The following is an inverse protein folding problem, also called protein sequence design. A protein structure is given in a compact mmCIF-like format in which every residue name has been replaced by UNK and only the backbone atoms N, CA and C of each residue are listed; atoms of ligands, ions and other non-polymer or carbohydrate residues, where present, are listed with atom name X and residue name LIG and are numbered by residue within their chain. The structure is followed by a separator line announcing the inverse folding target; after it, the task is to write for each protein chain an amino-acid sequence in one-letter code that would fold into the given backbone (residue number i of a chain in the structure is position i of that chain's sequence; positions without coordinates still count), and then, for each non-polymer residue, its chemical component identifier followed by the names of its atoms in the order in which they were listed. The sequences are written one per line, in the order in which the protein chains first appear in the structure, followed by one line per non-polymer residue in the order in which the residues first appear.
data_IF_316788041008
#
_entry.id   IF_316788041008
#
_cell.length_a   1.000
_cell.length_b   1.000
_cell.length_c   1.000
_cell.angle_alpha   90.00
_cell.angle_beta   90.00
_cell.angle_gamma   90.00
#
_symmetry.space_group_name_H-M   'P 1'
#
loop_
_entity.id
_entity.type
_entity.pdbx_description
1 polymer ?
#
# COMPACT_ATOMS: atom_id res chain seq x y z
N UNK A 1 18.14 1.60 7.30
CA UNK A 1 18.37 0.37 8.64
C UNK A 1 17.54 -0.56 7.73
N UNK A 2 17.74 -2.17 7.35
CA UNK A 2 17.31 -3.34 6.70
C UNK A 2 16.35 -3.55 8.37
N UNK A 3 15.28 -4.62 7.87
CA UNK A 3 14.34 -5.40 9.12
C UNK A 3 13.98 -6.30 7.84
N UNK A 4 14.08 -7.11 8.28
CA UNK A 4 13.52 -8.82 7.69
C UNK A 4 12.44 -9.42 8.51
N UNK A 5 11.49 -9.46 7.57
CA UNK A 5 10.57 -10.71 8.06
C UNK A 5 10.76 -11.64 8.06
N UNK A 6 11.25 -12.66 9.14
CA UNK A 6 11.74 -13.81 9.41
C UNK A 6 10.21 -14.69 10.25
N UNK A 7 9.69 -15.95 9.39
CA UNK A 7 9.29 -17.12 9.89
C UNK A 7 9.62 -17.30 10.76
N UNK A 8 11.07 -18.36 10.91
CA UNK A 8 11.10 -18.74 12.15
C UNK A 8 11.25 -17.94 13.29
N UNK A 9 10.73 -17.01 13.51
CA UNK A 9 11.01 -15.88 14.89
C UNK A 9 9.13 -16.56 15.42
N UNK A 10 8.40 -16.48 14.83
CA UNK A 10 7.28 -17.37 15.13
C UNK A 10 7.45 -18.40 16.14
N UNK A 11 6.24 -18.85 16.82
CA UNK A 11 5.57 -20.01 17.33
C UNK A 11 5.42 -21.11 16.72
N UNK A 12 6.68 -22.09 16.84
CA UNK A 12 6.64 -23.36 16.26
C UNK A 12 5.14 -24.06 15.78
N UNK A 13 4.15 -23.76 16.71
CA UNK A 13 2.91 -24.56 17.19
C UNK A 13 1.84 -23.77 16.35
N UNK A 14 2.19 -22.50 15.92
CA UNK A 14 1.13 -21.68 15.22
C UNK A 14 1.41 -21.56 13.50
N UNK A 15 2.80 -21.65 13.67
CA UNK A 15 3.15 -22.06 11.78
C UNK A 15 3.19 -23.39 11.46
N UNK A 16 2.75 -23.20 9.92
CA UNK A 16 3.10 -24.83 9.40
C UNK A 16 4.55 -25.01 9.11
N UNK A 17 5.12 -26.13 9.12
CA UNK A 17 6.90 -25.71 9.34
C UNK A 17 7.13 -26.24 7.94
N UNK A 18 5.91 -26.47 6.92
CA UNK A 18 6.65 -26.75 5.65
C UNK A 18 5.96 -24.99 4.56
N UNK A 19 6.05 -23.72 5.19
CA UNK A 19 5.17 -22.54 5.11
C UNK A 19 7.07 -21.96 4.48
N UNK A 20 6.77 -21.43 3.35
CA UNK A 20 8.08 -20.14 2.99
C UNK A 20 7.31 -19.05 2.78
N UNK A 21 6.43 -18.63 2.65
CA UNK A 21 5.31 -17.45 2.28
C UNK A 21 5.37 -16.59 3.58
N UNK A 22 5.75 -15.28 3.11
CA UNK A 22 5.74 -14.81 4.25
C UNK A 22 4.03 -14.49 4.84
N UNK A 23 4.10 -13.70 6.01
CA UNK A 23 2.19 -13.82 6.64
C UNK A 23 1.64 -12.39 6.15
N UNK A 24 2.15 -11.49 5.57
CA UNK A 24 1.38 -10.10 4.60
C UNK A 24 2.04 -8.68 5.37
N UNK A 25 1.40 -8.30 4.85
CA UNK A 25 2.18 -6.74 5.43
C UNK A 25 1.95 -6.24 6.72
N UNK A 26 1.05 -6.61 7.44
CA UNK A 26 0.61 -6.35 8.93
C UNK A 26 1.85 -7.15 9.39
N UNK A 27 2.37 -8.07 9.39
CA UNK A 27 3.73 -8.40 10.07
C UNK A 27 5.16 -8.29 9.81
N UNK A 28 5.17 -7.28 8.25
CA UNK A 28 6.08 -6.72 7.76
C UNK A 28 6.07 -5.22 8.82
N UNK A 29 5.13 -4.42 8.98
CA UNK A 29 5.08 -3.60 9.37
C UNK A 29 5.81 -3.44 11.06
N UNK A 30 5.36 -4.52 11.97
CA UNK A 30 5.59 -4.80 13.30
C UNK A 30 7.23 -5.59 13.39
N UNK A 31 7.67 -5.60 12.24
CA UNK A 31 9.40 -5.72 12.31
C UNK A 31 10.25 -4.59 12.46
N UNK A 32 9.64 -3.57 12.42
CA UNK A 32 9.79 -2.06 12.33
C UNK A 32 9.60 -1.97 13.59
N UNK A 33 8.22 -2.08 14.34
CA UNK A 33 8.38 -1.55 15.88
C UNK A 33 9.24 -0.70 16.74
N UNK A 34 10.72 -1.42 16.64
CA UNK A 34 11.67 -1.09 17.53
C UNK A 34 12.22 0.53 17.36
N UNK A 35 12.14 0.70 16.11
CA UNK A 35 12.54 1.80 15.27
C UNK A 35 11.82 2.97 15.45
N UNK A 36 10.42 2.37 15.38
CA UNK A 36 9.31 3.76 15.15
C UNK A 36 9.13 4.48 16.80
N UNK A 37 9.06 5.91 16.67
CA UNK A 37 8.76 6.32 17.86
C UNK A 37 7.94 7.59 17.54
N UNK A 38 7.84 7.98 16.13
CA UNK A 38 6.74 9.05 16.56
C UNK A 38 5.48 8.67 14.89
N UNK A 39 4.76 9.54 14.58
CA UNK A 39 4.22 9.31 13.03
C UNK A 39 4.81 9.09 12.27
N UNK A 40 4.46 7.95 11.16
CA UNK A 40 4.97 7.14 10.17
C UNK A 40 3.98 6.94 9.01
N UNK A 41 4.47 6.94 7.70
CA UNK A 41 3.98 5.88 6.56
C UNK A 41 4.62 4.85 5.92
N UNK A 42 3.65 4.19 5.73
CA UNK A 42 3.81 2.53 4.96
C UNK A 42 3.85 2.50 3.93
N UNK A 43 4.91 2.12 2.80
CA UNK A 43 4.71 2.61 1.31
C UNK A 43 4.99 1.20 0.68
N UNK A 44 4.81 0.73 0.06
CA UNK A 44 5.00 -0.29 -1.31
C UNK A 44 6.48 0.13 -1.92
N UNK A 45 8.17 -0.54 -1.64
CA UNK A 45 8.88 0.19 -1.98
C UNK A 45 8.74 -0.41 -3.84
N UNK A 46 8.06 -0.53 -4.02
CA UNK A 46 8.03 -0.93 -6.01
C UNK A 46 7.23 -0.28 -6.71
N UNK A 47 6.84 1.11 -6.21
CA UNK A 47 5.31 2.13 -6.22
C UNK A 47 6.07 3.10 -6.38
N UNK A 48 5.70 4.06 -7.41
CA UNK A 48 6.23 4.93 -7.67
C UNK A 48 5.13 5.92 -6.99
N UNK A 49 5.03 7.07 -5.98
CA UNK A 49 3.66 7.73 -5.69
C UNK A 49 3.80 8.91 -6.21
N UNK A 50 4.64 9.66 -6.75
CA UNK A 50 5.10 10.91 -6.88
C UNK A 50 5.19 12.00 -5.79
N UNK A 51 5.75 13.15 -5.82
CA UNK A 51 6.17 13.95 -4.42
C UNK A 51 4.69 14.22 -3.96
N UNK A 52 3.24 14.29 -4.73
CA UNK A 52 2.14 15.29 -4.46
C UNK A 52 1.37 14.38 -3.59
N UNK A 53 1.77 12.76 -3.63
CA UNK A 53 1.48 11.79 -2.53
C UNK A 53 1.97 12.29 -1.08
N UNK A 54 3.21 12.15 -1.41
CA UNK A 54 4.33 12.32 -0.47
C UNK A 54 3.91 13.22 0.61
N UNK A 55 3.84 14.38 -0.18
CA UNK A 55 3.61 15.81 0.58
C UNK A 55 1.58 15.91 1.50
N UNK A 56 0.90 15.28 0.76
CA UNK A 56 -0.38 14.68 1.28
C UNK A 56 -0.33 14.08 2.70
N UNK A 57 0.44 12.94 2.59
CA UNK A 57 0.74 12.19 3.50
C UNK A 57 1.47 12.89 4.92
N UNK A 58 2.59 13.80 4.83
CA UNK A 58 3.71 14.06 5.48
C UNK A 58 2.35 15.05 6.26
N UNK A 59 1.75 16.15 5.11
CA UNK A 59 1.39 17.10 5.83
C UNK A 59 0.48 16.36 6.89
N UNK A 60 -0.46 15.06 6.29
CA UNK A 60 -1.52 14.85 7.50
C UNK A 60 -0.52 14.63 8.26
N UNK A 61 0.44 13.72 8.46
CA UNK A 61 0.77 12.78 9.27
C UNK A 61 1.55 14.32 10.98
N UNK A 62 1.59 15.69 10.45
CA UNK A 62 1.65 16.54 11.47
C UNK A 62 0.27 16.90 11.81
N UNK A 63 -0.51 16.98 11.87
CA UNK A 63 -1.80 16.73 12.22
C UNK A 63 -2.29 15.72 13.39
N UNK A 64 -1.64 14.65 13.04
CA UNK A 64 -1.82 13.74 14.22
C UNK A 64 -1.37 13.94 15.68
N UNK A 65 -2.55 13.98 16.76
CA UNK A 65 -1.72 13.40 18.10
C UNK A 65 -2.26 11.87 18.69
N UNK A 66 -1.35 12.17 20.17
CA UNK A 66 -0.95 10.61 20.55
C UNK A 66 -2.41 9.92 20.82
N UNK A 67 -3.32 10.92 21.27
CA UNK A 67 -4.44 10.07 21.65
C UNK A 67 -5.72 10.05 20.50
N UNK A 68 -5.38 10.09 19.22
CA UNK A 68 -6.29 9.96 18.57
C UNK A 68 -5.93 8.84 17.07
N UNK A 69 -7.32 7.65 17.54
CA UNK A 69 -6.93 6.40 16.10
C UNK A 69 -6.84 6.87 15.00
N UNK A 70 -6.40 8.04 14.85
CA UNK A 70 -6.79 8.71 13.31
C UNK A 70 -5.93 8.22 12.69
N UNK A 71 -5.81 7.34 11.65
CA UNK A 71 -4.86 7.30 10.56
C UNK A 71 -4.93 8.07 8.80
N UNK A 72 -4.05 7.72 8.15
CA UNK A 72 -4.75 7.83 7.09
C UNK A 72 -4.21 6.85 5.61
N UNK A 73 -5.33 7.53 4.69
CA UNK A 73 -4.99 6.64 3.60
C UNK A 73 -4.65 7.67 2.62
N UNK A 74 -3.45 7.58 1.83
CA UNK A 74 -3.13 8.30 0.38
C UNK A 74 -4.28 7.94 -0.55
N UNK A 75 -5.26 8.08 -1.27
CA UNK A 75 -6.06 7.05 -2.44
C UNK A 75 -5.54 8.01 -3.93
N UNK A 76 -5.71 7.64 -4.52
CA UNK A 76 -5.77 7.52 -5.90
C UNK A 76 -7.38 7.30 -6.70
N UNK A 77 -7.36 8.60 -7.82
CA UNK A 77 -8.86 8.01 -8.61
C UNK A 77 -8.09 6.49 -9.66
N UNK A 78 -9.27 5.61 -9.53
CA UNK A 78 -8.94 4.75 -10.08
C UNK A 78 -8.60 4.83 -12.03
N UNK A 79 -8.48 5.83 -12.75
CA UNK A 79 -8.08 6.18 -13.83
C UNK A 79 -6.87 6.84 -14.08
N UNK A 80 -5.92 6.90 -13.01
CA UNK A 80 -4.64 7.09 -12.60
C UNK A 80 -4.28 5.68 -11.73
N UNK A 81 -4.81 4.51 -11.73
CA UNK A 81 -4.07 3.37 -11.53
C UNK A 81 -4.14 2.17 -12.12
N UNK A 82 -5.00 1.94 -12.99
CA UNK A 82 -5.22 1.05 -14.10
C UNK A 82 -3.64 1.33 -15.50
N UNK A 83 -3.68 -0.59 -15.21
CA UNK A 83 -2.77 -0.43 -16.40
C UNK A 83 -2.99 -0.44 -18.43
N UNK A 84 -2.03 0.28 -18.96
CA UNK A 84 -2.26 0.00 -19.84
C UNK A 84 -2.73 -1.22 -20.78
N UNK A 85 -2.23 -2.18 -20.19
CA UNK A 85 -3.09 -3.66 -20.73
C UNK A 85 -2.83 -4.53 -19.75
N UNK A 86 -3.37 -5.46 -19.39
CA UNK A 86 -3.96 -6.25 -18.82
C UNK A 86 -4.88 -6.06 -17.61
N UNK A 87 -4.96 -7.05 -16.77
CA UNK A 87 -5.88 -6.90 -15.54
C UNK A 87 -4.88 -6.60 -14.14
N UNK A 88 -5.26 -5.81 -13.25
CA UNK A 88 -5.00 -5.53 -12.19
C UNK A 88 -5.89 -5.72 -11.08
N UNK A 89 -5.14 -5.99 -9.84
CA UNK A 89 -5.64 -5.87 -8.50
C UNK A 89 -5.71 -4.31 -8.18
N UNK A 90 -7.38 -4.03 -7.50
CA UNK A 90 -6.91 -2.89 -6.91
C UNK A 90 -8.11 -2.96 -5.90
N UNK A 91 -7.69 -2.03 -4.81
CA UNK A 91 -8.30 -1.97 -3.46
C UNK A 91 -9.32 -0.51 -3.32
N UNK A 92 -10.60 -0.70 -3.71
CA UNK A 92 -11.44 0.58 -3.82
C UNK A 92 -12.20 0.65 -2.62
N UNK A 93 -11.81 1.72 -2.48
CA UNK A 93 -12.34 2.63 -1.00
C UNK A 93 -13.68 3.16 -1.45
N UNK A 94 -14.33 2.31 -0.34
CA UNK A 94 -15.71 3.52 0.07
C UNK A 94 -15.33 4.36 0.88
N UNK A 95 -16.01 5.37 0.92
CA UNK A 95 -15.66 7.03 1.86
C UNK A 95 -17.18 7.69 2.38
N UNK A 96 -17.46 7.80 3.68
CA UNK A 96 -18.26 8.24 3.76
C UNK A 96 -18.37 9.81 3.67
N UNK A 97 -18.96 11.13 3.90
CA UNK A 97 -19.65 12.30 3.54
C UNK A 97 -18.46 13.09 4.18
N UNK A 98 -18.02 12.73 5.24
CA UNK A 98 -16.97 13.25 6.19
C UNK A 98 -15.66 13.23 5.76
N UNK A 99 -14.92 12.04 4.39
CA UNK A 99 -14.15 11.61 4.10
C UNK A 99 -13.44 10.87 4.96
N UNK A 100 -13.81 10.30 5.50
CA UNK A 100 -12.97 8.58 6.38
C UNK A 100 -13.89 7.87 5.28
N UNK A 101 -12.49 6.69 5.68
CA UNK A 101 -12.70 5.37 5.03
C UNK A 101 -13.54 4.74 5.77
N UNK A 102 -14.87 3.74 4.98
CA UNK A 102 -15.49 2.80 5.69
C UNK A 102 -14.88 1.57 4.89
N UNK A 103 -14.90 1.33 3.78
CA UNK A 103 -13.99 -0.02 3.66
C UNK A 103 -13.27 -0.02 2.49
N UNK A 104 -11.99 -1.16 2.49
CA UNK A 104 -11.64 -1.08 1.19
C UNK A 104 -11.55 -2.65 0.49
N UNK A 105 -11.43 -3.13 -0.60
CA UNK A 105 -11.63 -4.17 -0.89
C UNK A 105 -11.95 -4.04 -2.60
N UNK A 106 -10.48 -5.10 -2.37
CA UNK A 106 -9.77 -5.88 -3.12
C UNK A 106 -10.78 -5.92 -4.44
N UNK A 107 -10.59 -5.82 -6.01
CA UNK A 107 -11.09 -6.14 -7.04
C UNK A 107 -9.87 -6.63 -8.13
N UNK A 108 -10.25 -8.01 -8.42
CA UNK A 108 -9.03 -8.88 -8.57
C UNK A 108 -9.59 -8.87 -10.58
N UNK A 109 -8.65 -8.33 -10.89
CA UNK A 109 -8.92 -8.25 -13.17
C UNK A 109 -9.21 -7.43 -13.46
N UNK A 110 -9.13 -5.99 -12.71
CA UNK A 110 -9.64 -4.71 -13.30
C UNK A 110 -8.54 -4.14 -14.35
N UNK A 111 -9.33 -3.84 -15.81
CA UNK A 111 -9.16 -3.37 -16.89
C UNK A 111 -9.93 -2.39 -18.09
N UNK A 112 -9.78 -2.13 -18.77
CA UNK A 112 -10.83 -1.66 -19.56
C UNK A 112 -10.75 -2.07 -20.89
N UNK A 113 -12.31 -2.17 -20.87
CA UNK A 113 -12.95 -3.64 -21.92
C UNK A 113 -14.05 -1.99 -22.65
N UNK A 114 -13.14 -2.07 -23.73
CA UNK A 114 -14.29 -0.94 -24.20
C UNK A 114 -13.97 1.04 -23.91
N UNK A 115 -13.36 1.01 -22.87
CA UNK A 115 -12.93 2.42 -22.98
C UNK A 115 -13.73 2.26 -20.83
N UNK A 116 -14.12 1.26 -20.69
CA UNK A 116 -14.72 1.49 -19.67
C UNK A 116 -13.99 0.46 -18.69
N UNK A 117 -13.84 1.27 -17.32
CA UNK A 117 -13.03 0.22 -16.08
C UNK A 117 -13.89 -0.81 -15.72
N UNK A 118 -13.46 -2.07 -15.64
CA UNK A 118 -14.28 -2.70 -15.32
C UNK A 118 -14.09 -4.25 -14.87
N UNK A 119 -14.37 -5.40 -14.06
CA UNK A 119 -13.50 -6.62 -12.98
C UNK A 119 -14.69 -7.30 -13.30
N UNK A 120 -13.97 -9.03 -13.21
CA UNK A 120 -14.92 -9.86 -12.97
C UNK A 120 -15.15 -10.12 -11.33
N UNK A 121 -16.46 -10.15 -11.75
CA UNK A 121 -16.94 -10.32 -10.22
C UNK A 121 -16.94 -11.93 -9.73
N UNK A 122 -17.71 -12.07 -8.84
CA UNK A 122 -17.33 -13.57 -8.09
C UNK A 122 -18.09 -14.83 -9.04
N UNK A 123 -18.96 -14.68 -9.96
CA UNK A 123 -19.52 -15.06 -10.81
C UNK A 123 -19.01 -14.97 -12.36
N UNK A 124 -17.88 -14.39 -12.49
CA UNK A 124 -16.99 -14.42 -13.57
C UNK A 124 -17.87 -13.04 -14.55
N UNK A 125 -18.92 -12.78 -14.20
CA UNK A 125 -19.36 -11.45 -15.52
C UNK A 125 -19.06 -9.95 -15.00
N UNK A 126 -18.50 -9.50 -15.78
CA UNK A 126 -18.00 -8.27 -15.88
C UNK A 126 -18.76 -7.03 -15.60
N UNK A 127 -18.31 -6.73 -14.37
CA UNK A 127 -19.39 -4.91 -13.62
C UNK A 127 -18.69 -4.05 -14.28
N UNK A 128 -19.04 -2.60 -14.15
CA UNK A 128 -18.08 -1.49 -14.62
C UNK A 128 -17.69 -0.42 -13.11
N UNK A 129 -16.59 -0.08 -13.02
CA UNK A 129 -16.43 0.60 -12.10
C UNK A 129 -16.52 2.25 -12.43
N UNK A 130 -16.54 3.20 -11.59
CA UNK A 130 -16.67 4.49 -11.89
C UNK A 130 -15.28 4.69 -11.71
N UNK A 131 -14.95 5.59 -13.24
CA UNK A 131 -13.06 6.17 -13.25
C UNK A 131 -12.70 6.90 -11.62
N UNK A 132 -13.52 7.78 -11.52
CA UNK A 132 -13.01 8.68 -10.40
C UNK A 132 -13.53 7.54 -8.61
N UNK A 133 -13.54 6.81 -9.16
CA UNK A 133 -13.62 5.85 -7.63
C UNK A 133 -12.16 5.79 -6.72
N UNK A 134 -12.11 5.98 -5.58
CA UNK A 134 -10.89 6.29 -4.75
C UNK A 134 -10.15 4.73 -4.83
N UNK A 135 -8.94 4.61 -4.95
CA UNK A 135 -7.98 3.13 -4.73
C UNK A 135 -6.98 3.49 -4.21
N UNK A 136 -6.89 2.85 -3.01
CA UNK A 136 -5.60 2.27 -2.00
C UNK A 136 -4.33 2.07 -2.90
N UNK A 137 -3.37 2.46 -2.84
CA UNK A 137 -2.31 1.73 -3.07
C UNK A 137 -1.30 2.08 -2.38
N UNK A 138 -2.07 1.38 -1.22
CA UNK A 138 -0.73 0.64 -0.03
C UNK A 138 0.32 2.03 0.51
N UNK A 139 -0.45 3.00 0.46
CA UNK A 139 0.36 4.44 1.13
C UNK A 139 -0.54 4.40 2.37
N UNK A 140 -0.35 4.39 3.40
CA UNK A 140 -0.59 4.09 4.97
C UNK A 140 0.11 5.36 5.69
N UNK A 141 -0.51 6.22 6.94
CA UNK A 141 0.23 7.11 7.75
C UNK A 141 -0.66 6.62 8.90
N UNK A 142 0.53 6.45 9.83
CA UNK A 142 0.17 5.95 11.24
C UNK A 142 0.57 6.33 12.08
N UNK A 143 0.27 6.33 13.83
CA UNK A 143 0.74 6.76 14.85
C UNK A 143 0.99 5.40 15.30
N UNK A 144 1.91 5.50 16.14
CA UNK A 144 3.13 3.80 16.77
C UNK A 144 2.39 3.13 17.63
N UNK A 145 0.93 4.06 18.21
CA UNK A 145 -0.02 2.96 19.02
C UNK A 145 -0.97 1.95 18.10
N UNK A 146 -0.34 1.78 16.76
CA UNK A 146 -1.10 0.76 16.20
C UNK A 146 -0.71 -0.56 16.08
N UNK A 147 0.76 -0.25 16.50
CA UNK A 147 1.68 -1.47 16.74
C UNK A 147 1.14 -2.57 17.71
N UNK A 148 0.40 -2.34 18.76
CA UNK A 148 -0.36 -2.81 20.04
C UNK A 148 -1.60 -3.86 19.30
N UNK A 149 -2.57 -2.92 18.65
CA UNK A 149 -3.53 -3.32 17.94
C UNK A 149 -3.48 -4.47 16.63
N UNK A 150 -2.18 -3.72 15.89
CA UNK A 150 -1.46 -4.90 15.04
C UNK A 150 -1.15 -5.81 15.65
N UNK A 151 -0.44 -6.47 16.48
CA UNK A 151 0.47 -7.61 17.20
C UNK A 151 -1.04 -8.28 17.77
N UNK A 152 -1.79 -7.42 18.53
CA UNK A 152 -2.91 -8.59 19.09
C UNK A 152 -3.79 -8.82 17.63
N UNK A 153 -3.63 -8.08 16.78
CA UNK A 153 -4.61 -8.77 15.44
C UNK A 153 -4.10 -9.79 14.83
N UNK A 154 -2.75 -9.72 14.61
CA UNK A 154 -1.64 -10.95 14.06
C UNK A 154 -1.69 -12.18 15.07
N UNK A 155 -1.32 -12.13 16.21
CA UNK A 155 -1.38 -13.48 16.97
C UNK A 155 -2.80 -13.83 17.03
N UNK A 156 -4.15 -13.24 16.57
CA UNK A 156 -5.48 -13.55 16.52
C UNK A 156 -5.10 -14.59 15.19
N UNK A 157 -4.85 -14.21 13.99
CA UNK A 157 -4.80 -14.36 12.59
C UNK A 157 -4.13 -15.65 12.68
N UNK A 158 -2.83 -15.56 13.27
CA UNK A 158 -2.00 -16.93 13.42
C UNK A 158 -2.40 -17.96 14.17
N UNK A 159 -3.66 -18.02 15.35
CA UNK A 159 -4.00 -18.83 15.83
C UNK A 159 -5.35 -19.67 15.25
N UNK A 160 -6.15 -18.62 14.14
CA UNK A 160 -6.84 -19.04 13.29
C UNK A 160 -6.02 -19.96 11.85
N UNK A 161 -5.41 -19.04 11.27
CA UNK A 161 -4.82 -19.23 9.81
C UNK A 161 -3.46 -19.28 9.78
N UNK A 162 -2.60 -19.62 11.04
CA UNK A 162 -1.02 -19.62 10.91
C UNK A 162 -0.57 -21.12 10.31
N UNK A 163 -1.52 -22.25 10.26
CA UNK A 163 -1.48 -23.47 9.34
C UNK A 163 -1.54 -23.20 8.11
N UNK A 164 -2.15 -22.77 7.69
CA UNK A 164 -2.71 -22.36 5.75
C UNK A 164 -1.34 -22.10 5.57
N UNK A 165 -0.76 -22.48 4.19
CA UNK A 165 -0.20 -22.32 3.38
C UNK A 165 0.02 -21.32 2.55
N UNK A 166 -1.07 -20.44 2.80
CA UNK A 166 -1.69 -19.69 1.47
C UNK A 166 -2.17 -18.02 2.39
N UNK A 167 -2.48 -18.12 3.88
CA UNK A 167 -3.27 -17.04 4.50
C UNK A 167 -2.19 -16.18 4.65
N UNK A 168 -2.41 -14.76 4.53
CA UNK A 168 -1.79 -13.52 4.76
C UNK A 168 -2.75 -12.48 5.31
N UNK A 169 -2.08 -11.95 6.57
CA UNK A 169 -2.81 -10.60 6.80
C UNK A 169 -2.32 -9.56 6.20
N UNK A 170 -2.57 -8.46 5.23
CA UNK A 170 -2.44 -7.34 4.66
C UNK A 170 -3.43 -6.12 5.80
N UNK A 171 -2.57 -5.03 5.30
CA UNK A 171 -3.04 -3.67 6.03
C UNK A 171 -4.73 -3.16 5.67
N UNK A 172 -4.92 -3.30 4.31
CA UNK A 172 -6.28 -2.92 4.44
C UNK A 172 -7.10 -4.02 4.99
N UNK A 173 -7.05 -5.43 5.33
CA UNK A 173 -7.52 -6.48 5.61
C UNK A 173 -7.66 -6.10 7.79
N UNK A 174 -6.82 -5.66 8.28
CA UNK A 174 -6.30 -5.55 9.64
C UNK A 174 -6.99 -3.73 10.10
N UNK A 175 -7.13 -2.70 8.36
CA UNK A 175 -7.65 -1.73 9.00
C UNK A 175 -9.21 -1.59 8.49
N UNK A 176 -9.51 -2.46 7.98
CA UNK A 176 -11.10 -2.87 7.67
C UNK A 176 -11.77 -3.11 8.93
N UNK A 177 -11.26 -4.40 9.41
CA UNK A 177 -11.27 -5.07 10.68
C UNK A 177 -11.69 -4.01 11.92
N UNK A 178 -10.78 -3.08 12.18
CA UNK A 178 -10.48 -2.25 13.01
C UNK A 178 -11.83 -1.29 12.53
N UNK A 179 -12.04 -0.70 12.00
CA UNK A 179 -13.08 0.12 11.61
C UNK A 179 -14.36 -0.21 12.14
N UNK A 180 -14.40 -1.61 11.32
CA UNK A 180 -15.81 -2.55 11.93
C UNK A 180 -15.77 -2.59 13.48
N UNK A 181 -15.07 -2.78 14.26
CA UNK A 181 -15.32 -2.93 15.72
C UNK A 181 -14.75 -1.47 16.17
N UNK A 182 -14.82 -0.29 14.88
CA UNK A 182 -15.17 1.33 15.75
C UNK A 182 -13.64 1.83 16.46
N UNK A 183 -12.81 1.25 16.40
CA UNK A 183 -11.55 0.96 16.95
C UNK A 183 -10.18 1.93 16.23
N UNK A 184 -10.64 2.07 14.95
CA UNK A 184 -10.12 3.19 13.79
C UNK A 184 -10.97 4.16 13.19
N UNK A 185 -10.58 5.39 13.47
CA UNK A 185 -10.87 6.02 11.98
C UNK A 185 -9.37 6.39 10.71
N UNK A 186 -9.99 6.23 9.79
CA UNK A 186 -8.78 6.50 8.59
C UNK A 186 -9.27 7.49 7.99
N UNK A 187 -8.76 9.01 7.42
CA UNK A 187 -8.58 10.14 6.56
C UNK A 187 -8.52 9.34 5.72
N UNK A 188 -9.00 9.67 4.50
CA UNK A 188 -8.63 9.39 3.31
C UNK A 188 -8.54 10.90 2.46
N UNK A 189 -7.33 11.08 2.12
CA UNK A 189 -6.57 12.04 1.13
C UNK A 189 -6.42 11.32 -0.15
N UNK A 190 -7.03 12.11 -1.17
CA UNK A 190 -7.12 11.89 -2.51
C UNK A 190 -6.35 13.06 -3.25
N UNK A 191 -4.63 12.13 -4.01
CA UNK A 191 -3.96 12.83 -4.49
C UNK A 191 -4.50 12.68 -6.23
N UNK A 192 -3.79 13.82 -6.59
CA UNK A 192 -4.30 14.30 -8.24
C UNK A 192 -2.92 12.99 -9.22
N UNK A 193 -1.93 12.71 -8.50
CA UNK A 193 -0.96 12.07 -8.82
C UNK A 193 -1.48 11.09 -9.46
N UNK A 194 -0.73 10.18 -10.76
CA UNK A 194 -0.41 9.36 -11.43
C UNK A 194 0.20 8.45 -10.68
N UNK A 195 -0.21 6.83 -10.22
CA UNK A 195 0.76 5.90 -9.58
C UNK A 195 1.28 5.45 -10.88
N UNK A 196 2.44 4.68 -10.39
CA UNK A 196 3.20 3.63 -10.81
C UNK A 196 3.94 2.78 -10.53
N UNK A 197 3.38 1.36 -10.66
CA UNK A 197 4.45 0.36 -10.43
C UNK A 197 5.36 -0.18 -11.35
N UNK A 198 6.21 -0.78 -10.20
CA UNK A 198 7.87 -1.32 -10.87
C UNK A 198 7.85 -3.27 -10.33
N UNK A 199 7.03 -3.84 -11.28
CA UNK A 199 6.63 -5.10 -10.85
C UNK A 199 6.87 -6.40 -11.95
N UNK A 200 7.24 -5.98 -13.64
CA UNK A 200 7.53 -6.42 -14.52
C UNK A 200 8.84 -5.73 -15.44
N UNK A 201 9.36 -6.41 -15.93
CA UNK A 201 10.56 -5.35 -16.84
C UNK A 201 10.18 -4.31 -17.80
N UNK A 202 8.61 -4.98 -18.11
CA UNK A 202 8.11 -4.13 -18.95
C UNK A 202 7.80 -2.59 -18.38
N UNK A 203 7.19 -2.80 -17.01
CA UNK A 203 6.83 -1.54 -16.21
C UNK A 203 8.04 -0.70 -16.48
N UNK A 204 9.57 -1.02 -16.18
CA UNK A 204 10.72 -0.52 -16.57
C UNK A 204 10.56 0.42 -17.47
N UNK A 205 10.43 0.23 -18.61
CA UNK A 205 10.38 1.04 -19.46
C UNK A 205 9.69 2.42 -19.39
N UNK A 206 8.63 1.77 -19.28
CA UNK A 206 7.25 2.62 -19.13
C UNK A 206 7.57 3.99 -17.91
N UNK A 207 8.10 3.38 -17.10
CA UNK A 207 8.66 4.16 -15.98
C UNK A 207 9.26 5.18 -16.26
N UNK A 208 10.87 5.06 -16.95
CA UNK A 208 11.59 5.32 -17.02
C UNK A 208 11.50 6.61 -18.17
N UNK A 209 10.54 5.89 -19.05
CA UNK A 209 10.07 7.17 -20.12
C UNK A 209 9.61 8.39 -19.47
N UNK A 210 8.31 8.09 -18.32
CA UNK A 210 7.63 8.86 -17.74
C UNK A 210 8.41 9.62 -16.66
N UNK A 211 8.93 9.23 -16.19
CA UNK A 211 10.07 10.30 -15.49
C UNK A 211 11.08 10.82 -16.45
N UNK A 212 11.52 10.62 -17.22
CA UNK A 212 12.52 11.18 -18.14
C UNK A 212 11.02 12.74 -18.32
N UNK A 213 9.89 12.12 -18.88
CA UNK A 213 9.07 13.25 -19.17
C UNK A 213 8.82 14.27 -18.28
N UNK A 214 8.86 13.75 -16.99
CA UNK A 214 8.78 14.93 -15.68
C UNK A 214 9.85 15.94 -15.71
N UNK A 215 10.92 14.87 -15.33
CA UNK A 215 12.34 15.74 -15.84
C UNK A 215 12.52 17.09 -16.93
N UNK A 216 11.83 16.73 -17.77
CA UNK A 216 11.64 16.99 -18.85
C UNK A 216 11.14 18.75 -18.30
N UNK A 217 9.87 18.27 -17.68
CA UNK A 217 8.98 19.29 -17.76
C UNK A 217 9.30 19.49 -16.20
N UNK A 218 10.55 19.88 -15.54
CA UNK A 218 10.74 20.71 -14.22
C UNK A 218 10.60 20.12 -12.95
N UNK A 219 9.32 18.96 -13.19
CA UNK A 219 8.93 18.43 -12.33
C UNK A 219 9.48 17.65 -11.07
N UNK A 220 10.38 17.22 -11.58
CA UNK A 220 11.79 16.44 -11.06
C UNK A 220 12.91 16.99 -11.36
N UNK A 221 14.14 17.28 -10.73
CA UNK A 221 15.29 17.60 -11.03
C UNK A 221 16.42 16.11 -11.65
N UNK A 222 17.03 16.83 -12.54
CA UNK A 222 17.98 16.50 -13.53
C UNK A 222 19.28 15.08 -12.45
N UNK A 223 19.36 15.81 -11.48
CA UNK A 223 19.92 14.82 -10.23
C UNK A 223 19.22 15.02 -9.43
N UNK A 224 18.65 14.11 -8.33
CA UNK A 224 17.71 13.82 -7.55
C UNK A 224 18.54 13.77 -5.99
N UNK A 225 19.89 13.47 -5.99
CA UNK A 225 21.28 14.01 -5.11
C UNK A 225 22.01 14.95 -5.50
N UNK A 226 22.40 15.53 -4.60
CA UNK A 226 23.49 16.51 -4.60
C UNK A 226 24.76 15.90 -4.87
N UNK A 227 25.67 16.89 -5.65
CA UNK A 227 27.49 16.43 -5.57
C UNK A 227 27.68 15.33 -4.61
N UNK A 228 27.49 15.53 -3.56
CA UNK A 228 27.92 14.57 -2.40
C UNK A 228 27.29 13.08 -1.94
N UNK A 229 26.12 13.07 -2.70
CA UNK A 229 25.43 11.72 -2.72
C UNK A 229 26.33 10.69 -3.34
N UNK A 230 26.33 9.66 -2.55
CA UNK A 230 26.75 8.43 -3.03
C UNK A 230 26.38 8.09 -4.66
N UNK A 231 27.09 7.90 -5.01
CA UNK A 231 27.53 7.02 -6.66
C UNK A 231 26.72 5.44 -6.14
N UNK A 232 25.53 5.14 -6.44
CA UNK A 232 25.09 3.90 -6.43
C UNK A 232 26.00 3.23 -7.78
N UNK A 233 26.74 3.27 -7.73
CA UNK A 233 27.41 1.95 -8.70
C UNK A 233 26.45 1.03 -9.27
N UNK A 234 26.02 1.05 -10.37
CA UNK A 234 24.66 0.00 -10.85
C UNK A 234 26.18 -0.84 -11.32
N UNK A 235 26.15 -2.22 -10.84
CA UNK A 235 27.04 -2.79 -10.80
C UNK A 235 26.40 -3.45 -12.69
N UNK A 236 27.19 -3.89 -13.45
CA UNK A 236 26.79 -4.14 -15.00
C UNK A 236 27.07 -5.72 -14.76
N UNK A 237 26.74 -6.30 -13.84
CA UNK A 237 26.53 -7.99 -14.05
C UNK A 237 25.43 -8.26 -12.94
N UNK A 238 24.33 -8.25 -14.32
CA UNK A 238 23.22 -8.98 -13.94
C UNK A 238 22.61 -9.08 -15.51
#
# INVERSE_FOLDING_TARGET
RYVYQDIETLPVEKRNPKRTALYGSVRAILMGREWIDGPFGVINAVNFYQKESFQLLHDHLLTLKDADFDSVNVCYRLANVLAESGGVTRGICEVDEEGYLVSVTDRLGVERIGGVPMYPNKVHKWESLDENSLVSMNMWGFMPEVFEGMQEAFDEFLEEYGMDMKAHYSIPAYVNRKIEEGKMKVKVQETPAKWMGLVSHDDKIQVLLRINEMMRKGIYPHKLFGANSLTVEMNKDI
#
